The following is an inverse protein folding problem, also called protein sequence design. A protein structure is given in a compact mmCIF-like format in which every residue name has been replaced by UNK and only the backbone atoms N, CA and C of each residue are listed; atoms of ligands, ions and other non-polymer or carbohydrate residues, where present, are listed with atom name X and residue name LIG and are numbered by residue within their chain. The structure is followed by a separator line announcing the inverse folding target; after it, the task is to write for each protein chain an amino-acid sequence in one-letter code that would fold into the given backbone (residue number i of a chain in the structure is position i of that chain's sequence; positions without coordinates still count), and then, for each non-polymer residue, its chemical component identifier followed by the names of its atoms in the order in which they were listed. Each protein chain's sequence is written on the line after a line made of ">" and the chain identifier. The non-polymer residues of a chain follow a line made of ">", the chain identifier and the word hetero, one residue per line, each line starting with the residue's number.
data_IF_453130009480
#
_entry.id   IF_453130009480
#
_cell.length_a   1.000
_cell.length_b   1.000
_cell.length_c   1.000
_cell.angle_alpha   90.00
_cell.angle_beta   90.00
_cell.angle_gamma   90.00
#
_symmetry.space_group_name_H-M   'P 1'
#
loop_
_entity.id
_entity.type
_entity.pdbx_description
1 polymer ?
#
# COMPACT_ATOMS: atom_id res chain seq x y z
N UNK A 1 2.28 8.08 -9.63
CA UNK A 1 2.80 9.01 -8.28
C UNK A 1 1.19 8.65 -7.46
N UNK A 2 -0.10 9.02 -7.95
CA UNK A 2 -1.17 9.12 -6.59
C UNK A 2 -1.53 7.36 -5.75
N UNK A 3 -1.12 6.64 -6.62
CA UNK A 3 -1.63 5.14 -6.96
C UNK A 3 -0.31 5.17 -5.41
N UNK A 4 0.53 5.25 -5.39
CA UNK A 4 1.63 4.89 -4.88
C UNK A 4 1.57 5.76 -3.15
N UNK A 5 1.48 7.06 -3.65
CA UNK A 5 0.69 7.83 -2.24
C UNK A 5 -0.20 7.17 -1.08
N UNK A 6 -1.62 6.95 -2.16
CA UNK A 6 -2.34 6.64 -1.62
C UNK A 6 -2.36 5.08 -1.00
N UNK A 7 -1.56 4.11 -1.56
CA UNK A 7 -0.73 2.70 -1.14
C UNK A 7 0.00 2.65 0.14
N UNK A 8 0.32 3.79 0.26
CA UNK A 8 1.64 4.27 1.31
C UNK A 8 0.50 5.05 2.15
N UNK A 9 -0.65 5.52 2.36
CA UNK A 9 -1.43 6.39 3.42
C UNK A 9 -2.44 5.56 3.71
N UNK A 10 -2.83 4.66 2.85
CA UNK A 10 -3.60 2.97 3.88
C UNK A 10 -2.93 2.09 4.61
N UNK A 11 -1.48 2.12 4.06
CA UNK A 11 -0.77 1.10 4.76
C UNK A 11 -0.47 1.88 6.06
N UNK A 12 -0.34 2.84 5.76
CA UNK A 12 0.52 3.82 7.01
C UNK A 12 -0.67 3.59 8.40
N UNK A 13 -1.77 4.36 7.67
CA UNK A 13 -3.39 3.65 8.19
C UNK A 13 -3.39 2.89 9.16
N UNK A 14 -3.05 1.58 8.68
CA UNK A 14 -3.71 -0.09 9.06
C UNK A 14 -2.25 -0.24 9.74
N UNK A 15 -1.05 0.39 9.59
CA UNK A 15 0.01 0.46 11.03
C UNK A 15 -0.31 0.80 12.13
N UNK A 16 -1.42 2.15 12.40
CA UNK A 16 -1.68 2.92 13.83
C UNK A 16 -2.37 1.71 14.74
N UNK A 17 -3.10 0.31 14.15
CA UNK A 17 -3.55 -0.37 15.01
C UNK A 17 -2.59 -1.54 15.32
N UNK A 18 -1.33 -1.14 14.91
CA UNK A 18 -0.43 -2.45 15.95
C UNK A 18 -0.17 -2.17 16.68
N UNK A 19 0.79 -3.50 17.22
CA UNK A 19 1.08 -3.31 18.89
C UNK A 19 2.33 -1.98 19.43
N UNK A 20 1.43 -1.49 20.10
CA UNK A 20 2.27 -0.42 20.80
C UNK A 20 3.65 -0.29 21.12
N UNK A 21 4.44 0.33 20.53
CA UNK A 21 6.01 0.30 20.03
C UNK A 21 6.86 -0.25 19.15
N UNK A 22 5.78 -0.83 17.91
CA UNK A 22 6.27 -1.99 16.91
C UNK A 22 5.82 -0.95 15.54
N UNK A 23 5.42 -0.08 16.10
CA UNK A 23 4.98 0.99 14.41
C UNK A 23 6.34 1.42 13.77
N UNK A 24 7.23 1.79 14.57
CA UNK A 24 8.58 2.27 13.97
C UNK A 24 8.94 1.27 12.91
N UNK A 25 8.90 -0.17 13.59
CA UNK A 25 9.44 -1.24 13.13
C UNK A 25 8.82 -1.93 11.85
N UNK A 26 7.65 -1.44 11.82
CA UNK A 26 6.53 -1.96 10.70
C UNK A 26 6.70 -1.17 9.59
N UNK A 27 6.89 0.46 10.05
CA UNK A 27 6.74 1.42 8.87
C UNK A 27 8.44 1.09 8.26
N UNK A 28 9.53 0.94 8.75
CA UNK A 28 10.67 0.91 8.01
C UNK A 28 10.39 -0.90 7.04
N UNK A 29 9.61 -1.48 7.35
CA UNK A 29 9.83 -3.08 6.78
C UNK A 29 9.01 -2.71 5.50
N UNK A 30 7.65 -1.54 6.31
CA UNK A 30 6.75 -1.76 5.14
C UNK A 30 7.55 -0.64 3.75
N UNK A 31 8.33 0.42 4.30
CA UNK A 31 9.09 1.21 3.17
C UNK A 31 10.08 0.02 2.76
N UNK A 32 10.97 -0.71 3.00
CA UNK A 32 12.33 -1.42 2.55
C UNK A 32 11.27 -2.78 1.74
N UNK A 33 10.12 -3.19 2.31
CA UNK A 33 9.82 -3.82 0.55
C UNK A 33 8.79 -3.31 -0.22
N UNK A 34 8.77 -2.23 -0.24
CA UNK A 34 8.40 -1.49 -1.24
C UNK A 34 8.83 -0.56 -2.25
N UNK A 35 10.67 -0.65 -1.07
CA UNK A 35 11.85 -0.21 -2.10
C UNK A 35 12.19 -1.45 -2.83
N UNK A 36 12.35 -2.60 -2.59
CA UNK A 36 12.40 -4.04 -3.29
C UNK A 36 11.71 -4.30 -4.04
N UNK A 37 10.68 -4.56 -3.97
CA UNK A 37 9.73 -5.42 -4.47
C UNK A 37 8.74 -4.05 -5.23
N UNK A 38 8.85 -3.00 -5.48
CA UNK A 38 8.17 -1.75 -6.03
C UNK A 38 8.99 -1.51 -7.18
N UNK A 39 10.51 -1.66 -7.04
CA UNK A 39 11.50 -1.55 -7.65
C UNK A 39 11.86 -2.66 -8.76
N UNK A 40 11.42 -3.79 -8.80
CA UNK A 40 11.52 -5.10 -9.12
C UNK A 40 10.30 -4.81 -10.21
N UNK A 41 8.93 -4.28 -10.00
CA UNK A 41 7.46 -4.35 -10.48
C UNK A 41 7.90 -2.64 -11.14
N UNK A 42 8.52 -1.99 -10.96
CA UNK A 42 9.07 -0.81 -11.89
C UNK A 42 9.87 -1.03 -13.03
N UNK A 43 10.57 -1.20 -12.78
CA UNK A 43 12.24 -2.19 -13.66
C UNK A 43 11.34 -3.08 -14.52
N UNK A 44 10.69 -3.99 -14.35
CA UNK A 44 10.02 -5.08 -15.32
C UNK A 44 8.84 -4.56 -16.11
N UNK A 45 8.10 -3.50 -15.45
CA UNK A 45 7.54 -3.05 -16.33
C UNK A 45 7.94 -2.06 -17.50
N UNK A 46 8.80 -1.25 -17.08
CA UNK A 46 9.50 -0.28 -18.21
C UNK A 46 10.77 -1.06 -18.97
N UNK A 47 10.64 -1.95 -18.75
CA UNK A 47 12.24 -2.81 -19.26
C UNK A 47 11.83 -4.15 -19.92
N UNK A 48 11.48 -4.82 -19.72
CA UNK A 48 11.15 -6.45 -19.80
C UNK A 48 9.90 -7.12 -20.01
N UNK A 49 9.11 -6.17 -19.98
CA UNK A 49 7.24 -6.22 -19.80
C UNK A 49 6.72 -5.17 -20.76
N UNK A 50 7.55 -4.26 -21.62
CA UNK A 50 6.99 -3.28 -22.42
C UNK A 50 5.90 -4.24 -23.32
N UNK A 51 5.80 -5.47 -23.54
CA UNK A 51 4.52 -6.28 -24.46
C UNK A 51 3.60 -6.01 -23.68
N UNK A 52 3.31 -6.05 -22.34
CA UNK A 52 2.41 -6.19 -21.60
C UNK A 52 1.44 -4.79 -21.77
N UNK A 53 0.24 -4.53 -22.06
CA UNK A 53 -0.85 -3.25 -21.72
C UNK A 53 -1.32 -3.10 -20.92
N UNK A 54 -1.24 -1.68 -20.66
CA UNK A 54 -1.43 -1.39 -19.46
C UNK A 54 -2.69 -1.61 -18.93
N UNK A 55 -3.58 -1.66 -19.62
CA UNK A 55 -5.19 -2.01 -19.44
C UNK A 55 -4.84 -3.25 -18.58
N UNK A 56 -4.13 -4.00 -18.68
CA UNK A 56 -3.61 -5.83 -18.19
C UNK A 56 -3.10 -5.05 -16.78
N UNK A 57 -2.26 -4.22 -16.78
CA UNK A 57 -1.37 -4.11 -15.72
C UNK A 57 -2.41 -2.97 -14.86
N UNK A 58 -3.35 -2.77 -15.41
CA UNK A 58 -4.91 -1.93 -14.08
C UNK A 58 -5.64 -2.68 -13.93
N UNK A 59 -5.74 -3.83 -14.55
CA UNK A 59 -6.18 -5.02 -14.34
C UNK A 59 -5.79 -6.19 -13.25
N UNK A 60 -4.99 -6.61 -12.91
CA UNK A 60 -3.87 -6.76 -12.04
C UNK A 60 -3.60 -6.29 -11.49
N UNK A 61 -3.62 -4.91 -10.96
CA UNK A 61 -3.59 -3.81 -9.88
C UNK A 61 -4.95 -3.91 -9.22
N UNK A 62 -5.91 -3.97 -10.05
CA UNK A 62 -7.30 -3.79 -8.95
C UNK A 62 -7.62 -5.52 -8.59
N UNK A 63 -7.10 -6.48 -8.66
CA UNK A 63 -7.32 -7.64 -8.28
C UNK A 63 -6.36 -7.72 -7.37
N UNK A 64 -4.99 -7.06 -7.09
CA UNK A 64 -3.99 -7.02 -6.15
C UNK A 64 -4.71 -5.88 -5.01
N UNK A 65 -5.29 -4.86 -5.14
CA UNK A 65 -6.14 -4.54 -4.30
C UNK A 65 -6.98 -5.30 -3.64
N UNK A 66 -7.74 -6.08 -4.30
CA UNK A 66 -9.55 -6.89 -3.97
C UNK A 66 -9.02 -7.79 -3.09
N UNK A 67 -7.16 -8.59 -3.35
CA UNK A 67 -6.96 -9.15 -2.77
C UNK A 67 -6.52 -9.54 -1.30
N UNK A 68 -5.91 -7.75 -1.44
CA UNK A 68 -5.17 -7.09 -0.48
C UNK A 68 -6.48 -6.64 0.80
N UNK A 69 -7.31 -6.05 0.50
CA UNK A 69 -8.52 -5.89 1.00
C UNK A 69 -9.08 -7.01 1.63
N UNK A 70 -9.24 -8.00 1.26
CA UNK A 70 -9.56 -9.93 1.72
C UNK A 70 -9.14 -10.01 2.76
N UNK A 71 -7.40 -10.04 2.25
CA UNK A 71 -6.47 -10.46 3.55
C UNK A 71 -6.30 -10.15 4.46
N UNK A 72 -6.17 -8.15 4.41
CA UNK A 72 -6.55 -7.13 5.34
C UNK A 72 -7.60 -7.74 6.28
N UNK A 73 -9.08 -7.69 5.84
CA UNK A 73 -10.65 -8.01 6.82
C UNK A 73 -9.93 -9.69 7.36
N UNK A 74 -9.53 -10.54 7.08
CA UNK A 74 -9.02 -11.92 7.34
C UNK A 74 -8.24 -11.68 8.60
N UNK A 75 -7.11 -11.22 8.19
CA UNK A 75 -5.84 -10.56 8.95
C UNK A 75 -5.76 -9.90 10.62
N UNK A 76 -7.32 -9.17 10.63
CA UNK A 76 -7.16 -8.29 11.69
C UNK A 76 -7.51 -8.98 12.87
N UNK A 77 -6.88 -8.76 13.89
CA UNK A 77 -7.15 -8.99 15.31
C UNK A 77 -7.08 -7.87 16.02
N UNK A 78 -8.23 -7.36 16.50
CA UNK A 78 -8.55 -6.56 17.80
C UNK A 78 -7.13 -6.73 18.67
N UNK A 79 -6.56 -5.74 18.94
CA UNK A 79 -5.19 -5.27 19.72
C UNK A 79 -4.14 -6.10 19.25
N UNK A 80 -3.70 -6.46 18.05
CA UNK A 80 -2.33 -7.32 17.36
C UNK A 80 -2.51 -6.62 16.10
N UNK A 81 -3.54 -5.60 15.83
CA UNK A 81 -3.51 -5.35 14.23
C UNK A 81 -3.61 -5.82 12.83
N UNK A 82 -3.37 -5.58 11.82
CA UNK A 82 -3.19 -5.89 10.54
C UNK A 82 -2.47 -7.16 10.29
N UNK A 83 -0.94 -6.92 10.43
CA UNK A 83 0.31 -7.03 10.00
C UNK A 83 0.95 -8.07 10.78
N UNK A 84 0.47 -9.43 10.61
CA UNK A 84 1.27 -10.71 11.77
C UNK A 84 2.35 -11.19 11.29
N UNK A 85 3.15 -11.86 11.98
CA UNK A 85 4.13 -12.07 11.59
C UNK A 85 4.55 -13.38 10.65
N UNK A 86 2.93 -14.42 10.66
CA UNK A 86 2.40 -15.64 10.38
C UNK A 86 1.40 -15.39 9.62
N UNK A 87 1.12 -14.54 9.25
CA UNK A 87 -0.28 -14.42 8.43
C UNK A 87 0.16 -14.06 6.59
N UNK A 88 1.08 -15.34 5.97
CA UNK A 88 1.34 -15.49 4.87
C UNK A 88 0.67 -14.62 3.91
N UNK A 89 -0.68 -14.90 4.16
CA UNK A 89 -1.82 -14.25 2.90
C UNK A 89 -1.87 -12.83 3.30
N UNK A 90 -1.52 -12.44 4.06
CA UNK A 90 -1.49 -10.79 4.18
C UNK A 90 -0.15 -10.20 3.37
N UNK A 91 0.98 -10.80 3.90
CA UNK A 91 2.02 -10.69 3.39
C UNK A 91 2.66 -10.78 1.53
N UNK A 92 2.21 -11.76 1.27
CA UNK A 92 1.58 -11.84 -0.08
C UNK A 92 1.20 -10.94 -0.44
N UNK A 93 0.25 -10.88 -0.27
CA UNK A 93 -1.21 -9.44 -0.89
C UNK A 93 -0.12 -8.31 -0.97
N UNK A 94 0.68 -7.80 0.27
CA UNK A 94 1.21 -7.19 0.58
C UNK A 94 2.28 -6.44 -0.88
N UNK A 95 3.22 -7.69 -0.56
CA UNK A 95 3.99 -7.62 -1.63
C UNK A 95 3.86 -7.69 -3.14
N UNK A 96 2.76 -8.18 -3.63
CA UNK A 96 1.77 -8.30 -4.47
C UNK A 96 1.66 -6.76 -5.03
N UNK A 97 0.66 -6.02 -4.11
CA UNK A 97 0.21 -4.59 -4.19
C UNK A 97 1.21 -3.72 -4.00
N UNK A 98 2.66 -4.38 -3.56
CA UNK A 98 3.68 -3.17 -4.17
C UNK A 98 4.47 -3.33 -5.22
N UNK A 99 4.60 -4.43 -5.30
CA UNK A 99 4.78 -4.77 -7.08
C UNK A 99 4.32 -4.07 -7.61
N UNK A 100 2.70 -4.12 -8.33
CA UNK A 100 2.00 -3.50 -8.88
C UNK A 100 2.11 -2.51 -8.88
N UNK A 101 1.82 -1.70 -7.97
CA UNK A 101 1.91 -0.08 -7.77
C UNK A 101 3.21 -0.02 -8.27
N UNK A 102 4.54 -0.03 -8.21
CA UNK A 102 5.35 0.21 -8.89
C UNK A 102 6.02 -0.25 -10.39
N UNK A 103 4.90 -1.35 -10.87
CA UNK A 103 4.69 -1.20 -11.85
C UNK A 103 3.95 -0.33 -12.75
N UNK A 104 3.02 0.23 -12.28
CA UNK A 104 2.13 1.57 -12.62
C UNK A 104 3.11 2.89 -12.81
N UNK A 105 3.78 3.21 -12.22
CA UNK A 105 4.94 3.84 -12.88
C UNK A 105 5.25 4.28 -13.62
N UNK A 106 5.12 5.35 -14.88
CA UNK A 106 6.05 5.59 -15.87
C UNK A 106 6.62 6.49 -15.57
N UNK A 107 7.75 6.21 -16.61
CA UNK A 107 8.91 6.88 -16.51
C UNK A 107 8.69 8.08 -16.74
N UNK A 108 8.90 9.24 -15.85
CA UNK A 108 8.66 10.92 -16.44
C UNK A 108 10.18 11.56 -16.80
N UNK A 109 11.15 11.56 -16.12
CA UNK A 109 11.90 12.39 -16.58
C UNK A 109 13.72 11.45 -16.78
N UNK A 110 13.66 10.40 -15.63
CA UNK A 110 14.83 9.52 -15.98
C UNK A 110 14.42 7.87 -14.63
N UNK A 111 14.49 7.05 -15.12
CA UNK A 111 14.07 5.38 -14.05
C UNK A 111 14.29 6.07 -12.66
N UNK A 112 15.74 6.30 -12.61
CA UNK A 112 16.32 6.50 -11.13
C UNK A 112 15.72 7.74 -10.22
N UNK A 113 15.74 8.57 -11.33
CA UNK A 113 14.95 9.74 -10.17
C UNK A 113 13.34 9.89 -10.04
N UNK A 114 12.68 9.35 -11.24
CA UNK A 114 11.73 8.78 -10.82
C UNK A 114 10.90 7.44 -9.72
N UNK A 115 11.90 6.59 -9.78
CA UNK A 115 12.33 5.34 -8.38
C UNK A 115 12.27 6.30 -7.60
N UNK A 116 13.32 6.73 -6.76
CA UNK A 116 13.68 7.63 -6.08
C UNK A 116 12.50 8.67 -5.40
N UNK A 117 11.87 9.37 -6.35
CA UNK A 117 10.89 9.80 -6.28
C UNK A 117 9.09 8.69 -5.94
N UNK A 118 9.04 7.65 -6.23
CA UNK A 118 8.57 7.17 -6.39
C UNK A 118 8.37 6.73 -4.48
N UNK A 119 9.65 6.10 -3.81
CA UNK A 119 10.04 5.98 -2.62
C UNK A 119 9.42 6.87 -1.68
N UNK A 120 9.91 7.77 -2.13
CA UNK A 120 9.57 9.21 -0.73
C UNK A 120 7.81 9.44 -1.05
N UNK A 121 7.71 9.44 -2.20
CA UNK A 121 5.89 10.08 -2.01
C UNK A 121 5.63 8.55 -1.43
N UNK A 122 5.96 6.97 -1.44
CA UNK A 122 5.74 6.03 -0.60
C UNK A 122 5.81 6.08 0.92
N UNK A 123 6.83 6.84 1.08
CA UNK A 123 7.29 7.52 2.61
C UNK A 123 6.30 8.76 2.97
N UNK A 124 6.23 9.64 2.13
CA UNK A 124 5.06 10.34 2.69
C UNK A 124 4.02 10.33 2.89
N UNK A 125 3.58 9.32 2.00
CA UNK A 125 2.12 8.83 2.59
C UNK A 125 2.06 7.31 3.55
N UNK A 126 2.92 6.84 3.64
CA UNK A 126 3.15 6.36 5.05
C UNK A 126 2.77 7.03 6.33
N UNK A 127 3.61 8.10 6.30
CA UNK A 127 3.65 8.74 7.32
C UNK A 127 1.89 9.91 7.79
N UNK A 128 1.60 10.34 6.46
CA UNK A 128 0.59 11.08 6.48
C UNK A 128 -0.57 10.17 6.74
N UNK A 129 -0.84 9.14 6.39
CA UNK A 129 -1.45 7.73 6.42
C UNK A 129 -1.78 7.61 8.15
N UNK A 130 -0.61 7.13 8.90
CA UNK A 130 -0.38 6.97 10.49
C UNK A 130 -0.92 8.14 11.12
N UNK A 131 -0.59 9.10 10.60
CA UNK A 131 -1.01 10.61 11.52
C UNK A 131 -2.34 10.85 11.31
N UNK A 132 -3.18 10.54 9.82
CA UNK A 132 -4.59 10.44 9.88
C UNK A 132 -5.28 10.00 10.89
N UNK A 133 -4.74 8.65 10.65
CA UNK A 133 -5.76 7.40 11.48
C UNK A 133 -4.90 8.13 13.13
N UNK A 134 -4.17 7.92 13.45
CA UNK A 134 -3.96 9.14 15.25
C UNK A 134 -5.32 9.86 15.03
N UNK A 135 -5.28 10.91 14.33
CA UNK A 135 -6.27 11.90 14.40
C UNK A 135 -7.54 11.56 14.54
N UNK A 136 -7.81 10.41 13.42
CA UNK A 136 -9.30 9.96 13.34
C UNK A 136 -9.51 9.30 14.72
N UNK A 137 -8.75 8.97 14.99
CA UNK A 137 -9.10 7.67 16.50
C UNK A 137 -8.98 8.82 17.73
N UNK A 138 -8.24 10.40 17.69
CA UNK A 138 -8.96 10.76 19.13
C UNK A 138 -10.19 11.20 18.74
N UNK A 139 -11.13 11.91 17.94
CA UNK A 139 -12.27 12.14 18.14
C UNK A 139 -13.05 11.34 17.84
N UNK A 140 -12.99 10.02 17.32
CA UNK A 140 -14.10 8.67 17.03
C UNK A 140 -13.71 7.32 17.72
N UNK A 141 -13.01 7.51 19.07
CA UNK A 141 -12.18 6.16 19.35
C UNK A 141 -13.49 4.78 19.29
N UNK A 142 -14.60 5.19 19.17
CA UNK A 142 -15.55 4.41 20.00
C UNK A 142 -16.09 3.65 18.42
N UNK A 143 -15.59 4.14 17.85
CA UNK A 143 -16.28 3.67 16.38
C UNK A 143 -15.86 2.13 15.79
N UNK A 144 -16.58 1.26 16.08
CA UNK A 144 -15.90 -0.18 15.70
C UNK A 144 -14.95 -0.47 14.39
N UNK A 145 -15.96 0.38 13.14
CA UNK A 145 -15.67 -0.01 11.70
C UNK A 145 -14.33 0.74 11.28
N UNK A 146 -14.26 2.05 12.44
CA UNK A 146 -12.74 2.85 12.21
C UNK A 146 -12.13 2.30 11.23
N UNK A 147 -10.90 0.98 11.71
CA UNK A 147 -10.03 0.09 10.97
C UNK A 147 -10.12 -0.08 9.69
N UNK A 148 -11.55 -0.02 9.24
CA UNK A 148 -11.50 -0.55 8.06
C UNK A 148 -11.22 0.57 7.02
N UNK A 149 -12.01 2.10 7.39
CA UNK A 149 -11.78 3.12 6.93
C UNK A 149 -11.12 3.16 5.53
N UNK A 150 -9.70 2.63 6.42
CA UNK A 150 -8.67 3.32 5.00
C UNK A 150 -8.81 2.08 4.39
N UNK A 151 -9.34 0.84 4.11
CA UNK A 151 -9.88 -0.31 3.16
C UNK A 151 -11.04 0.41 1.83
N UNK A 152 -12.04 1.44 2.72
CA UNK A 152 -12.64 2.42 1.76
C UNK A 152 -12.13 2.77 0.90
N UNK A 153 -11.13 3.79 1.53
CA UNK A 153 -10.65 4.75 0.64
C UNK A 153 -9.89 4.13 -0.65
N UNK A 154 -9.10 2.95 -0.22
CA UNK A 154 -8.45 2.17 -1.57
C UNK A 154 -9.44 1.86 -2.49
N UNK A 155 -10.82 1.07 -2.10
CA UNK A 155 -11.96 1.23 -3.29
C UNK A 155 -11.79 2.25 -3.95
N UNK A 156 -12.29 3.26 -3.27
CA UNK A 156 -12.68 4.78 -4.16
C UNK A 156 -11.44 5.11 -5.07
N UNK A 157 -10.16 4.89 -4.86
CA UNK A 157 -9.01 5.21 -5.42
C UNK A 157 -9.10 4.23 -6.36
N UNK A 158 -9.52 3.05 -6.00
CA UNK A 158 -9.19 1.70 -7.42
C UNK A 158 -10.21 2.12 -8.49
N UNK A 159 -11.60 2.16 -7.63
CA UNK A 159 -12.80 2.72 -8.82
C UNK A 159 -12.21 3.48 -9.80
N UNK A 160 -11.89 4.97 -9.18
CA UNK A 160 -11.66 6.07 -9.90
C UNK A 160 -10.00 6.07 -10.90
N UNK A 161 -9.57 4.91 -10.70
CA UNK A 161 -8.55 4.66 -11.81
C UNK A 161 -8.96 3.59 -13.16
N UNK A 162 -10.10 2.76 -12.84
CA UNK A 162 -10.52 1.70 -13.98
C UNK A 162 -11.41 2.53 -15.02
N UNK A 163 -12.02 3.76 -14.20
CA UNK A 163 -12.66 4.80 -15.15
C UNK A 163 -12.09 6.11 -15.72
#
# INVERSE_FOLDING_TARGET
>A
MLAVFVIGAVTGALLFYQRLGEWERWMLIMLVIFAGMGYLGFSLSNGYLSFVTEAWVRAFWFVGVLAFMVSAIMAYRPRHGFFGRYDFRMWASVIALFFLSGALVNVWISAVFTYIFSVLVFAAGLLIGFLAQSYLYSYWPRFEWLPYVPLLVLIFVSAGKLL
#
